data_IF_098642929115
#
_entry.id   IF_098642929115
#
_cell.length_a   1.000
_cell.length_b   1.000
_cell.length_c   1.000
_cell.angle_alpha   90.00
_cell.angle_beta   90.00
_cell.angle_gamma   90.00
#
_symmetry.space_group_name_H-M   'P 1'
#
loop_
_entity.id
_entity.type
_entity.pdbx_description
1 polymer ?
#
# COMPACT_ATOMS: atom_id res chain seq x y z
N UNK A 1 36.31 1.09 -27.51
CA UNK A 1 34.69 1.89 -27.41
C UNK A 1 33.30 1.67 -27.05
N UNK A 2 33.02 0.32 -27.52
CA UNK A 2 32.08 -0.68 -27.34
C UNK A 2 31.60 -0.59 -25.80
N UNK A 3 32.55 -1.21 -25.24
CA UNK A 3 32.40 -1.62 -23.41
C UNK A 3 32.29 -0.28 -22.77
N UNK A 4 32.76 0.82 -23.20
CA UNK A 4 31.76 2.36 -22.56
C UNK A 4 30.59 2.71 -23.08
N UNK A 5 30.13 2.18 -24.17
CA UNK A 5 29.16 2.68 -24.48
C UNK A 5 27.85 1.90 -23.87
N UNK A 6 28.29 0.38 -23.38
CA UNK A 6 27.47 -0.37 -22.60
C UNK A 6 27.31 -0.20 -21.36
N UNK A 7 28.30 0.69 -20.95
CA UNK A 7 28.46 0.97 -19.47
C UNK A 7 27.58 2.04 -18.80
N UNK A 8 27.34 3.18 -20.01
CA UNK A 8 27.04 4.10 -19.86
C UNK A 8 25.44 4.10 -19.99
N UNK A 9 24.55 3.09 -20.77
CA UNK A 9 23.64 3.16 -21.11
C UNK A 9 22.58 2.24 -19.65
N UNK A 10 23.41 0.85 -19.28
CA UNK A 10 23.25 0.42 -17.97
C UNK A 10 22.77 1.42 -16.74
N UNK A 11 23.64 2.30 -16.80
CA UNK A 11 23.44 3.74 -15.81
C UNK A 11 22.29 4.15 -15.92
N UNK A 12 21.82 4.83 -17.40
CA UNK A 12 20.50 5.52 -17.36
C UNK A 12 19.35 4.53 -17.04
N UNK A 13 19.31 3.54 -17.79
CA UNK A 13 18.36 2.64 -17.74
C UNK A 13 17.89 2.55 -16.30
N UNK A 14 18.73 2.25 -15.50
CA UNK A 14 18.66 2.05 -13.74
C UNK A 14 18.16 3.43 -13.32
N UNK A 15 19.10 4.70 -13.58
CA UNK A 15 18.62 6.00 -12.59
C UNK A 15 16.86 6.19 -13.40
N UNK A 16 16.71 6.04 -14.39
CA UNK A 16 15.49 5.69 -15.07
C UNK A 16 14.52 4.85 -13.68
N UNK A 17 14.86 3.51 -14.09
CA UNK A 17 14.42 2.64 -12.84
C UNK A 17 14.14 2.68 -11.23
N UNK A 18 14.95 3.71 -10.67
CA UNK A 18 14.96 4.26 -9.48
C UNK A 18 13.96 5.43 -9.23
N UNK A 19 13.92 6.05 -10.37
CA UNK A 19 13.57 7.51 -10.77
C UNK A 19 12.18 7.34 -11.30
N UNK A 20 11.33 5.93 -11.79
CA UNK A 20 10.45 5.70 -11.88
C UNK A 20 9.72 4.55 -11.24
N UNK A 21 10.41 4.45 -10.05
CA UNK A 21 9.79 3.40 -8.56
C UNK A 21 9.38 4.92 -7.58
N UNK A 22 10.12 5.78 -7.59
CA UNK A 22 9.05 6.91 -6.60
C UNK A 22 8.15 7.36 -7.20
N UNK A 23 7.98 7.33 -8.73
CA UNK A 23 6.38 8.16 -8.97
C UNK A 23 5.62 6.61 -9.46
N UNK A 24 6.06 5.85 -9.64
CA UNK A 24 4.77 4.37 -9.49
C UNK A 24 4.99 3.37 -8.43
N UNK A 25 5.19 4.15 -7.44
CA UNK A 25 4.88 3.76 -5.93
C UNK A 25 3.28 3.85 -5.58
N UNK A 26 2.62 2.79 -4.88
CA UNK A 26 0.97 3.41 -4.68
C UNK A 26 0.96 4.66 -3.47
N UNK A 27 1.85 4.45 -2.81
CA UNK A 27 2.31 6.08 -1.85
C UNK A 27 2.01 7.17 -2.47
N UNK A 28 2.63 7.73 -3.57
CA UNK A 28 2.88 8.50 -4.82
C UNK A 28 1.30 8.64 -5.26
N UNK A 29 0.15 7.97 -5.48
CA UNK A 29 -1.07 8.57 -5.91
C UNK A 29 -1.84 8.65 -4.61
N UNK A 30 -1.32 8.57 -3.50
CA UNK A 30 -2.08 8.68 -2.49
C UNK A 30 -1.38 10.24 -1.99
N UNK A 31 -0.38 10.40 -2.04
CA UNK A 31 0.65 11.74 -1.19
C UNK A 31 -0.16 12.72 -2.23
N UNK A 32 -0.28 12.17 -3.73
CA UNK A 32 -1.15 13.40 -4.41
C UNK A 32 -2.30 14.02 -4.20
N UNK A 33 -2.63 12.82 -3.81
CA UNK A 33 -4.61 12.87 -3.82
C UNK A 33 -4.44 13.68 -2.19
N UNK A 34 -3.80 13.19 -1.21
CA UNK A 34 -3.93 14.14 -0.06
C UNK A 34 -3.78 15.11 -0.63
N UNK A 35 -2.54 15.72 -1.07
CA UNK A 35 -1.99 16.71 -1.27
C UNK A 35 -3.41 18.02 -2.34
N UNK A 36 -4.13 17.19 -3.10
CA UNK A 36 -5.20 17.63 -3.91
C UNK A 36 -6.03 18.16 -2.74
N UNK A 37 -6.43 16.78 -1.91
CA UNK A 37 -7.79 17.22 -0.55
C UNK A 37 -7.32 18.35 -0.24
N UNK A 38 -6.26 18.14 0.39
CA UNK A 38 -5.43 19.12 1.31
C UNK A 38 -5.23 20.58 0.88
N UNK A 39 -5.48 20.65 -0.59
CA UNK A 39 -5.32 22.08 -1.08
C UNK A 39 -6.18 23.57 -0.34
N UNK A 40 -7.43 23.06 0.35
CA UNK A 40 -7.58 24.64 1.03
C UNK A 40 -7.12 24.68 2.86
N UNK A 41 -6.39 23.59 3.03
CA UNK A 41 -6.01 23.47 4.54
C UNK A 41 -4.92 23.09 4.61
N UNK A 42 -3.54 23.08 4.18
CA UNK A 42 -2.14 22.60 4.02
C UNK A 42 -1.64 22.78 5.36
N UNK A 43 -2.44 23.43 6.19
CA UNK A 43 -1.62 23.80 7.68
C UNK A 43 -1.54 22.88 8.80
N UNK A 44 -2.56 21.89 8.42
CA UNK A 44 -2.74 20.53 9.38
C UNK A 44 -1.12 20.01 9.70
N UNK A 45 -0.94 19.69 10.29
CA UNK A 45 0.55 19.10 11.11
C UNK A 45 0.21 17.32 10.31
N UNK A 46 -0.58 16.97 10.13
CA UNK A 46 -0.83 15.41 9.63
C UNK A 46 -0.40 16.05 7.95
N UNK A 47 -0.50 16.21 7.06
CA UNK A 47 -0.35 16.80 6.08
C UNK A 47 1.42 16.73 5.90
N UNK A 48 1.95 17.20 6.85
CA UNK A 48 3.54 17.45 6.78
C UNK A 48 4.03 16.00 7.05
N UNK A 49 3.17 15.10 7.80
CA UNK A 49 3.97 13.62 8.29
C UNK A 49 3.45 12.40 7.54
N UNK A 50 2.61 12.67 6.48
CA UNK A 50 1.91 12.21 5.49
C UNK A 50 3.28 12.30 4.17
N UNK A 51 3.80 13.76 4.02
CA UNK A 51 4.11 14.07 2.37
C UNK A 51 6.02 13.17 3.21
N UNK A 52 6.22 13.42 4.60
CA UNK A 52 7.25 12.75 4.76
C UNK A 52 7.21 11.27 5.19
N UNK A 53 6.29 10.50 5.57
CA UNK A 53 6.29 9.23 5.38
C UNK A 53 6.55 9.07 3.88
N UNK A 54 5.95 9.41 2.73
CA UNK A 54 5.56 9.28 1.64
C UNK A 54 7.52 9.57 0.59
N UNK A 55 8.01 10.45 1.43
CA UNK A 55 9.41 11.00 0.56
C UNK A 55 10.43 9.62 1.14
N UNK A 56 10.13 9.58 2.54
CA UNK A 56 11.19 8.52 3.51
C UNK A 56 10.93 6.79 2.75
N UNK A 57 9.90 6.72 2.43
CA UNK A 57 9.49 5.19 1.81
C UNK A 57 10.05 5.20 0.41
N UNK A 58 9.90 6.76 0.04
CA UNK A 58 10.15 6.22 -1.56
C UNK A 58 11.91 6.42 -1.57
N UNK A 59 12.65 6.88 -0.88
CA UNK A 59 13.98 6.96 -1.02
C UNK A 59 14.43 5.45 -0.52
N UNK A 60 13.69 5.05 0.50
CA UNK A 60 14.13 3.70 0.79
C UNK A 60 13.98 2.87 0.56
N UNK A 61 13.21 2.50 -0.92
CA UNK A 61 12.73 1.69 -2.14
C UNK A 61 13.71 2.03 -3.07
N UNK A 62 14.20 3.18 -3.39
CA UNK A 62 15.46 3.82 -4.36
C UNK A 62 16.77 3.04 -3.66
N UNK A 63 16.73 3.45 -2.61
CA UNK A 63 18.26 2.94 -2.04
C UNK A 63 18.25 1.14 -1.66
N UNK A 64 17.40 0.59 -2.02
CA UNK A 64 17.72 -0.79 -2.26
C UNK A 64 17.76 -1.24 -3.36
N UNK A 65 17.32 -0.84 -4.41
CA UNK A 65 17.29 -1.04 -5.76
C UNK A 65 19.17 -0.34 -6.10
N UNK A 66 19.50 0.91 -5.51
CA UNK A 66 20.42 0.98 -5.94
C UNK A 66 22.11 0.28 -5.07
N UNK A 67 21.40 -0.47 -4.19
CA UNK A 67 22.47 -1.94 -3.71
C UNK A 67 22.69 -2.60 -4.40
N UNK A 68 21.76 -2.91 -5.42
CA UNK A 68 22.19 -4.16 -6.54
C UNK A 68 22.99 -3.91 -7.78
N UNK A 69 23.46 -2.20 -7.69
CA UNK A 69 24.04 -1.79 -8.72
C UNK A 69 25.70 -2.02 -8.24
N UNK A 70 25.85 -2.10 -7.28
CA UNK A 70 27.41 -1.69 -6.39
C UNK A 70 27.91 -3.55 -7.30
N UNK A 71 26.96 -4.48 -7.66
CA UNK A 71 27.77 -5.62 -8.38
C UNK A 71 29.17 -5.17 -9.51
N UNK A 72 30.15 -4.77 -9.16
CA UNK A 72 31.15 -4.53 -10.23
C UNK A 72 31.00 -5.98 -11.58
N UNK A 73 31.08 -5.59 -12.53
CA UNK A 73 31.05 -6.26 -13.82
C UNK A 73 31.86 -7.21 -13.72
N UNK A 74 32.73 -7.53 -12.99
CA UNK A 74 33.46 -8.71 -13.30
C UNK A 74 32.73 -10.30 -12.80
N UNK A 75 32.34 -10.35 -14.28
CA UNK A 75 31.75 -12.29 -14.88
C UNK A 75 30.32 -11.64 -13.75
N UNK A 76 29.06 -11.85 -14.23
CA UNK A 76 27.91 -11.65 -14.08
C UNK A 76 26.62 -11.72 -15.25
N UNK A 77 26.29 -13.37 -15.32
CA UNK A 77 25.59 -13.08 -16.03
C UNK A 77 23.82 -12.32 -15.94
N UNK A 78 23.42 -11.83 -16.16
CA UNK A 78 22.28 -11.58 -16.14
C UNK A 78 20.87 -12.62 -15.42
N UNK A 79 20.87 -12.32 -13.99
CA UNK A 79 19.73 -12.71 -13.77
C UNK A 79 18.96 -11.82 -13.68
N UNK A 80 17.26 -12.85 -13.98
CA UNK A 80 15.75 -11.72 -14.42
C UNK A 80 15.49 -12.04 -12.10
N UNK A 81 14.85 -10.72 -12.53
CA UNK A 81 14.66 -9.60 -11.28
C UNK A 81 13.81 -10.55 -10.26
N UNK A 82 13.23 -11.30 -10.28
CA UNK A 82 12.39 -12.67 -9.45
C UNK A 82 13.34 -13.44 -8.21
N UNK A 83 14.69 -13.92 -8.82
CA UNK A 83 15.13 -14.68 -7.88
C UNK A 83 16.19 -14.06 -7.43
N UNK A 84 16.35 -13.47 -6.44
CA UNK A 84 17.40 -12.68 -5.85
C UNK A 84 17.90 -13.62 -4.58
N UNK A 85 18.90 -14.10 -5.55
CA UNK A 85 20.06 -15.13 -4.76
C UNK A 85 20.74 -16.76 -5.03
N UNK A 86 20.21 -17.54 -6.16
CA UNK A 86 20.49 -18.38 -6.49
C UNK A 86 21.58 -17.81 -7.60
N UNK A 87 22.89 -18.48 -7.88
CA UNK A 87 23.73 -18.43 -8.68
C UNK A 87 23.51 -19.86 -9.70
N UNK A 88 23.50 -20.01 -11.04
CA UNK A 88 23.75 -21.01 -12.00
C UNK A 88 24.75 -21.48 -12.16
N UNK A 89 24.69 -22.94 -11.30
CA UNK A 89 25.91 -23.62 -11.32
C UNK A 89 26.48 -23.51 -12.93
N UNK A 90 27.58 -22.62 -13.51
CA UNK A 90 28.26 -22.68 -14.48
C UNK A 90 29.45 -24.43 -13.95
N UNK A 91 29.41 -25.06 -15.38
CA UNK A 91 30.20 -26.34 -15.42
C UNK A 91 31.99 -26.24 -14.58
N UNK A 92 31.76 -25.87 -13.83
CA UNK A 92 33.25 -26.05 -13.51
C UNK A 92 33.22 -27.85 -12.54
N UNK A 93 33.87 -28.51 -13.57
CA UNK A 93 34.34 -29.86 -13.10
C UNK A 93 35.21 -30.01 -12.30
N UNK A 94 35.07 -29.80 -10.86
CA UNK A 94 35.40 -30.07 -9.77
C UNK A 94 34.82 -31.14 -8.67
N UNK A 95 35.26 -32.33 -8.48
CA UNK A 95 34.55 -33.31 -8.32
C UNK A 95 34.51 -33.60 -6.90
N UNK A 96 35.21 -32.64 -6.19
CA UNK A 96 35.47 -32.91 -4.83
C UNK A 96 35.72 -31.96 -3.67
N UNK A 97 34.51 -31.00 -3.51
CA UNK A 97 34.70 -30.26 -2.24
C UNK A 97 33.34 -29.99 -1.82
N UNK A 98 32.59 -30.04 -1.04
CA UNK A 98 31.14 -29.13 -0.36
C UNK A 98 30.69 -28.18 -0.75
N UNK A 99 29.83 -27.98 -1.14
CA UNK A 99 28.59 -27.49 -1.89
C UNK A 99 28.12 -26.15 -0.98
N UNK A 100 29.03 -25.48 -0.27
CA UNK A 100 28.48 -24.16 0.42
C UNK A 100 28.50 -23.18 -1.05
N UNK A 101 27.03 -22.70 -1.01
CA UNK A 101 27.17 -21.58 -1.84
C UNK A 101 27.44 -19.89 -1.42
N UNK A 102 28.51 -19.36 -1.10
CA UNK A 102 28.82 -18.24 -0.78
C UNK A 102 28.19 -16.88 -1.53
N UNK A 103 27.52 -16.47 -0.99
CA UNK A 103 26.54 -15.44 -1.94
C UNK A 103 28.22 -13.94 -1.67
N UNK A 104 28.24 -13.51 -2.41
CA UNK A 104 29.47 -12.88 -2.18
C UNK A 104 28.78 -11.21 -2.67
N UNK A 105 28.21 -10.45 -1.31
CA UNK A 105 27.88 -9.55 -1.70
C UNK A 105 28.70 -8.24 -1.29
N UNK A 106 29.02 -7.29 -2.30
CA UNK A 106 30.00 -6.03 -2.19
C UNK A 106 29.84 -5.30 -0.60
N UNK A 107 31.03 -4.77 0.45
CA UNK A 107 30.85 -3.87 1.31
C UNK A 107 29.94 -2.69 0.92
N UNK A 108 29.33 -2.34 -0.13
CA UNK A 108 29.08 -1.16 -0.67
C UNK A 108 27.29 -1.53 -0.50
N UNK A 109 26.44 -3.01 -1.18
CA UNK A 109 25.81 -3.08 -1.44
C UNK A 109 24.79 -3.51 -0.08
N UNK A 110 25.96 -3.95 0.67
CA UNK A 110 25.33 -4.21 2.38
C UNK A 110 24.97 -2.80 2.77
N UNK A 111 26.25 -2.03 2.46
CA UNK A 111 25.84 -0.44 3.42
C UNK A 111 24.83 0.18 2.69
N UNK A 112 24.48 0.65 1.75
CA UNK A 112 23.72 1.46 0.59
C UNK A 112 22.43 1.01 0.68
N UNK A 113 22.29 -0.33 0.46
CA UNK A 113 21.13 -0.95 0.04
C UNK A 113 20.41 -1.66 1.01
N UNK A 114 21.52 -2.55 1.62
CA UNK A 114 20.55 -2.98 3.15
C UNK A 114 20.88 -1.92 4.30
N UNK A 115 21.62 -1.49 4.71
CA UNK A 115 21.86 -0.58 5.84
C UNK A 115 21.07 0.68 5.32
N UNK A 116 21.47 1.81 4.44
CA UNK A 116 20.68 3.01 4.32
C UNK A 116 18.84 2.90 3.76
N UNK A 117 19.06 2.18 2.84
CA UNK A 117 17.80 1.59 2.39
C UNK A 117 16.21 0.66 3.16
N UNK A 118 16.91 -0.10 4.15
CA UNK A 118 16.15 -0.57 4.85
C UNK A 118 15.68 0.29 6.31
N UNK A 119 17.21 1.02 6.98
CA UNK A 119 17.19 2.21 7.67
C UNK A 119 16.43 3.26 7.47
N UNK A 120 15.50 3.43 5.84
CA UNK A 120 14.71 4.61 5.37
C UNK A 120 13.43 3.98 5.22
N UNK A 121 13.27 3.05 5.02
CA UNK A 121 11.93 1.83 5.10
C UNK A 121 11.38 1.89 6.49
N UNK A 122 12.35 1.57 7.25
CA UNK A 122 12.48 1.19 8.71
C UNK A 122 11.68 2.36 9.17
N UNK A 123 12.45 3.61 9.01
CA UNK A 123 12.17 4.85 9.31
C UNK A 123 10.74 5.55 8.75
N UNK A 124 10.53 5.73 7.82
CA UNK A 124 9.55 5.77 7.05
C UNK A 124 7.95 4.86 8.05
N UNK A 125 8.19 3.24 7.74
CA UNK A 125 7.36 2.65 8.37
C UNK A 125 7.58 2.81 10.22
N UNK A 126 7.86 3.25 11.13
CA UNK A 126 8.56 3.82 12.24
C UNK A 126 8.08 5.31 12.66
N UNK A 127 7.75 5.98 11.06
CA UNK A 127 7.11 7.70 11.15
C UNK A 127 5.45 7.20 10.89
N UNK A 128 5.04 5.91 10.43
CA UNK A 128 3.69 5.78 10.03
C UNK A 128 3.23 4.86 11.61
N UNK A 129 3.78 3.89 11.50
CA UNK A 129 3.99 2.76 12.87
C UNK A 129 4.20 3.52 13.69
N UNK A 130 5.12 4.66 14.50
CA UNK A 130 5.44 4.92 15.43
C UNK A 130 4.14 6.06 15.67
N UNK A 131 3.58 6.32 14.90
CA UNK A 131 2.23 6.96 15.26
C UNK A 131 0.94 6.56 16.26
N UNK A 132 1.35 4.66 16.05
CA UNK A 132 0.17 4.10 16.71
C UNK A 132 1.58 3.53 17.55
N UNK A 133 2.99 3.73 17.44
CA UNK A 133 3.56 3.02 18.22
C UNK A 133 4.20 3.76 19.65
N UNK A 134 4.12 5.01 18.89
CA UNK A 134 4.52 5.77 20.57
C UNK A 134 3.88 5.64 21.09
N UNK A 135 2.09 5.44 21.15
CA UNK A 135 1.21 5.59 21.96
C UNK A 135 1.48 4.05 22.36
N UNK A 136 2.36 2.96 22.03
CA UNK A 136 2.76 1.83 22.83
C UNK A 136 3.73 1.67 23.48
N UNK A 137 4.54 2.65 23.32
CA UNK A 137 6.17 2.65 23.85
C UNK A 137 6.07 3.56 24.79
N UNK A 138 4.67 4.37 24.72
CA UNK A 138 4.71 4.83 26.69
C UNK A 138 4.36 4.16 27.45
N UNK A 139 3.41 2.86 26.86
CA UNK A 139 3.15 1.56 27.74
C UNK A 139 4.23 0.36 28.09
N UNK A 140 5.15 0.02 27.45
CA UNK A 140 6.48 -0.69 27.07
C UNK A 140 7.74 -0.27 27.90
N UNK A 141 7.75 0.88 28.16
CA UNK A 141 9.15 1.84 28.21
C UNK A 141 9.25 1.55 30.40
N UNK A 142 8.30 0.99 30.66
CA UNK A 142 8.96 0.29 31.75
C UNK A 142 8.97 -0.87 32.56
N UNK A 143 9.50 -2.19 31.31
CA UNK A 143 10.14 -3.01 31.75
C UNK A 143 11.09 -3.20 30.61
N UNK A 144 12.56 -2.75 31.53
CA UNK A 144 13.39 -3.49 32.49
C UNK A 144 14.30 -4.13 31.62
N UNK A 145 15.55 -4.60 31.90
CA UNK A 145 16.80 -5.04 31.14
C UNK A 145 16.93 -6.27 30.45
N UNK A 146 15.96 -7.09 30.96
CA UNK A 146 15.94 -8.68 30.63
C UNK A 146 15.84 -9.65 29.81
N UNK A 147 15.28 -8.63 29.05
CA UNK A 147 15.15 -9.02 27.30
C UNK A 147 13.56 -9.47 27.70
N UNK A 148 13.29 -9.33 25.77
CA UNK A 148 11.26 -9.42 25.62
C UNK A 148 10.91 -11.13 26.26
N UNK A 149 10.55 -11.52 27.02
CA UNK A 149 9.52 -12.54 27.62
C UNK A 149 8.89 -12.99 26.24
N UNK A 150 8.88 -14.56 25.78
CA UNK A 150 7.52 -14.75 25.13
C UNK A 150 6.42 -14.38 25.06
N UNK A 151 6.02 -14.51 26.29
CA UNK A 151 4.45 -14.06 26.84
C UNK A 151 4.25 -12.78 26.08
N UNK A 152 4.98 -11.85 26.91
CA UNK A 152 5.18 -10.38 26.12
C UNK A 152 4.98 -10.48 24.25
N UNK A 153 5.77 -10.92 23.89
CA UNK A 153 5.18 -10.85 22.40
C UNK A 153 4.26 -11.59 22.10
N UNK A 154 3.55 -12.46 22.76
CA UNK A 154 2.20 -13.64 22.83
C UNK A 154 1.03 -11.97 22.96
N UNK A 155 1.46 -11.53 24.04
CA UNK A 155 0.43 -10.26 24.07
C UNK A 155 0.08 -9.07 23.13
N UNK A 156 1.69 -9.00 22.57
CA UNK A 156 1.47 -7.85 21.63
C UNK A 156 0.37 -8.25 20.56
N UNK A 157 1.37 -9.80 19.84
CA UNK A 157 0.87 -10.11 18.50
C UNK A 157 -0.69 -10.19 18.41
N UNK A 158 -1.48 -10.89 20.12
CA UNK A 158 -2.61 -10.79 20.25
C UNK A 158 -3.65 -9.23 20.76
N UNK A 159 -2.71 -8.50 20.64
CA UNK A 159 -3.10 -6.91 20.79
C UNK A 159 -3.08 -6.07 19.59
N UNK A 160 -2.31 -6.64 18.55
CA UNK A 160 -2.14 -6.19 16.93
C UNK A 160 -3.15 -6.38 16.41
N UNK A 161 -3.65 -8.02 16.79
CA UNK A 161 -4.58 -8.85 15.77
C UNK A 161 -5.99 -8.16 16.38
N UNK A 162 -6.21 -7.88 17.42
CA UNK A 162 -7.54 -7.05 17.85
C UNK A 162 -7.46 -5.78 17.76
N UNK A 163 -6.47 -4.89 17.72
CA UNK A 163 -6.50 -3.67 16.88
C UNK A 163 -6.77 -3.76 15.33
N UNK A 164 -6.32 -4.87 14.53
CA UNK A 164 -7.05 -5.00 12.89
C UNK A 164 -8.31 -5.10 12.82
N UNK A 165 -8.80 -6.27 14.00
CA UNK A 165 -10.04 -7.13 13.74
C UNK A 165 -11.16 -5.47 14.38
N UNK A 166 -10.34 -4.77 15.31
CA UNK A 166 -11.52 -3.30 15.41
C UNK A 166 -11.32 -2.19 13.88
N UNK A 167 -10.06 -2.05 13.42
CA UNK A 167 -10.25 -1.64 12.23
C UNK A 167 -11.19 -2.21 10.67
N UNK A 168 -11.10 -3.62 10.84
CA UNK A 168 -12.33 -3.86 10.20
C UNK A 168 -13.71 -3.99 10.27
N UNK A 169 -13.85 -3.97 11.60
CA UNK A 169 -15.23 -3.61 11.65
C UNK A 169 -15.90 -2.06 11.93
N UNK A 170 -14.76 -1.47 12.13
CA UNK A 170 -15.27 -0.01 11.90
C UNK A 170 -15.64 0.51 9.92
N UNK A 171 -14.72 -0.20 9.62
CA UNK A 171 -14.70 -0.36 7.62
C UNK A 171 -15.81 -0.84 7.59
N UNK A 172 -16.19 -2.05 7.87
CA UNK A 172 -17.63 -2.40 7.05
C UNK A 172 -18.64 -1.61 7.93
N UNK A 173 -18.62 -1.45 9.45
CA UNK A 173 -19.75 -0.03 9.53
C UNK A 173 -19.68 1.14 8.72
N UNK A 174 -18.37 1.80 8.52
CA UNK A 174 -18.98 2.68 7.59
C UNK A 174 -19.16 2.40 6.01
N UNK A 175 -18.93 1.30 5.42
CA UNK A 175 -19.33 0.83 3.99
C UNK A 175 -21.17 0.18 4.43
N UNK A 176 -21.67 -0.15 5.32
CA UNK A 176 -23.21 -0.01 5.93
C UNK A 176 -23.90 1.55 5.79
N UNK A 177 -23.26 2.42 6.90
CA UNK A 177 -23.35 3.72 6.74
C UNK A 177 -23.63 4.56 5.19
N UNK A 178 -22.49 3.86 4.46
CA UNK A 178 -22.75 4.76 2.58
C UNK A 178 -23.54 3.79 2.45
N UNK A 179 -24.16 2.99 2.48
CA UNK A 179 -25.12 1.42 2.20
C UNK A 179 -26.71 2.50 2.57
N UNK A 180 -26.52 2.44 3.31
CA UNK A 180 -27.83 3.06 4.37
C UNK A 180 -28.08 4.75 3.51
N UNK A 181 -27.12 5.57 3.48
CA UNK A 181 -27.59 6.72 2.72
C UNK A 181 -27.18 6.97 1.57
N UNK A 182 -26.70 5.98 1.26
CA UNK A 182 -27.16 5.96 -0.72
C UNK A 182 -29.24 5.38 -0.71
N UNK A 183 -28.95 4.85 -0.05
CA UNK A 183 -30.52 3.81 -0.18
C UNK A 183 -31.64 5.02 0.00
N UNK A 184 -31.28 5.87 1.39
CA UNK A 184 -32.27 7.07 1.56
C UNK A 184 -32.63 8.11 0.90
N UNK A 185 -30.96 8.28 0.22
CA UNK A 185 -31.23 9.77 -0.44
C UNK A 185 -30.70 9.30 -1.53
N UNK A 186 -30.71 8.25 -2.33
CA UNK A 186 -30.17 8.33 -3.59
C UNK A 186 -31.08 7.28 -4.80
N UNK A 187 -31.89 6.20 -4.06
CA UNK A 187 -32.94 5.17 -4.42
C UNK A 187 -33.94 5.87 -4.11
N UNK A 188 -34.41 6.68 -3.62
CA UNK A 188 -35.69 7.36 -3.15
C UNK A 188 -35.93 7.95 -4.78
N UNK A 189 -35.18 8.59 -5.30
CA UNK A 189 -34.91 9.50 -6.21
C UNK A 189 -35.18 8.60 -7.42
N UNK A 190 -34.95 7.38 -7.54
CA UNK A 190 -34.38 6.71 -8.51
C UNK A 190 -35.98 5.58 -9.05
N UNK A 191 -36.77 5.72 -8.20
CA UNK A 191 -38.22 5.34 -8.70
C UNK A 191 -38.45 6.29 -9.67
N UNK A 192 -38.41 7.25 -9.66
CA UNK A 192 -38.93 8.37 -10.57
C UNK A 192 -38.20 8.59 -11.62
N UNK A 193 -36.75 8.17 -11.84
CA UNK A 193 -35.90 8.41 -12.81
C UNK A 193 -36.27 7.08 -13.57
N UNK A 194 -37.09 6.11 -13.61
CA UNK A 194 -37.60 4.83 -14.38
C UNK A 194 -37.77 4.85 -16.05
N UNK A 195 -38.30 6.46 -15.78
CA UNK A 195 -39.08 6.41 -17.34
C UNK A 195 -37.81 6.65 -18.51
N UNK A 196 -36.63 7.12 -18.12
CA UNK A 196 -35.61 7.52 -18.98
C UNK A 196 -34.13 6.39 -19.62
N UNK A 197 -35.01 5.92 -20.51
CA UNK A 197 -34.93 4.04 -20.55
C UNK A 197 -32.94 3.87 -20.59
N UNK A 198 -32.21 4.77 -21.36
CA UNK A 198 -31.26 4.18 -21.58
C UNK A 198 -29.73 5.23 -21.66
N UNK A 199 -29.64 5.86 -20.68
CA UNK A 199 -28.94 6.91 -20.28
C UNK A 199 -27.83 5.81 -19.75
N UNK A 200 -26.52 6.55 -19.98
CA UNK A 200 -25.12 6.09 -19.63
C UNK A 200 -24.82 6.12 -18.30
N UNK A 201 -25.61 7.21 -17.31
CA UNK A 201 -25.48 7.52 -15.83
C UNK A 201 -26.23 6.72 -15.08
N UNK A 202 -27.86 6.03 -15.75
CA UNK A 202 -28.15 4.96 -15.09
C UNK A 202 -27.25 3.76 -15.07
N UNK A 203 -26.73 3.47 -16.31
CA UNK A 203 -25.93 1.93 -16.07
C UNK A 203 -24.74 2.23 -14.57
N UNK A 204 -24.35 3.34 -14.90
CA UNK A 204 -23.21 3.96 -14.04
C UNK A 204 -23.17 4.01 -12.75
N UNK A 205 -24.70 4.32 -12.14
CA UNK A 205 -25.41 4.46 -10.86
C UNK A 205 -25.43 2.94 -9.83
N UNK A 206 -26.01 2.28 -11.34
CA UNK A 206 -26.23 0.25 -11.21
C UNK A 206 -25.00 -0.18 -11.11
N UNK A 207 -23.52 0.72 -11.39
CA UNK A 207 -22.33 -0.52 -11.50
C UNK A 207 -22.05 0.44 -9.94
N UNK A 208 -21.62 1.49 -9.44
CA UNK A 208 -21.65 2.20 -8.72
C UNK A 208 -22.14 1.52 -7.39
N UNK A 209 -23.18 1.16 -7.29
CA UNK A 209 -24.33 0.36 -6.40
C UNK A 209 -23.53 -1.02 -6.43
N UNK A 210 -23.01 -1.54 -7.25
CA UNK A 210 -22.74 -2.97 -7.01
C UNK A 210 -21.85 -3.37 -6.77
N UNK A 211 -20.63 -1.83 -6.74
CA UNK A 211 -19.49 -2.12 -6.15
C UNK A 211 -19.72 -1.99 -4.90
N UNK A 212 -20.43 -1.04 -4.16
CA UNK A 212 -20.59 -0.60 -2.37
C UNK A 212 -20.85 -2.25 -2.41
N UNK A 213 -21.97 -3.06 -2.71
CA UNK A 213 -21.93 -4.17 -2.36
C UNK A 213 -21.40 -5.40 -2.25
N UNK A 214 -20.00 -5.27 -3.20
CA UNK A 214 -19.07 -6.33 -3.68
C UNK A 214 -18.08 -5.71 -2.52
N UNK A 215 -17.77 -4.56 -2.27
CA UNK A 215 -16.69 -4.38 -1.21
C UNK A 215 -17.24 -4.52 0.12
N UNK A 216 -18.60 -4.39 0.31
CA UNK A 216 -19.31 -4.79 1.38
C UNK A 216 -19.07 -5.89 2.09
N UNK A 217 -19.26 -7.00 0.31
CA UNK A 217 -19.21 -8.29 0.97
C UNK A 217 -17.85 -9.04 1.37
N UNK A 218 -16.91 -8.73 0.57
CA UNK A 218 -15.22 -8.76 0.60
C UNK A 218 -15.11 -8.31 1.88
N UNK A 219 -15.32 -7.44 2.41
CA UNK A 219 -14.52 -6.97 3.86
C UNK A 219 -15.20 -7.81 4.68
N UNK A 220 -16.90 -7.84 5.09
CA UNK A 220 -17.35 -9.21 5.41
C UNK A 220 -17.00 -10.45 5.46
N UNK A 221 -16.65 -10.52 4.64
CA UNK A 221 -15.81 -12.19 4.20
C UNK A 221 -14.14 -11.88 4.63
N UNK A 222 -13.62 -11.21 4.56
CA UNK A 222 -12.47 -11.23 5.56
C UNK A 222 -12.52 -10.77 6.79
N UNK A 223 -13.13 -10.00 7.08
CA UNK A 223 -13.47 -9.96 8.73
C UNK A 223 -13.87 -11.15 8.99
N UNK A 224 -14.81 -11.85 8.85
CA UNK A 224 -15.65 -13.47 9.16
C UNK A 224 -14.11 -14.53 9.28
N UNK A 225 -12.98 -14.03 8.23
CA UNK A 225 -11.60 -15.02 7.94
C UNK A 225 -10.84 -14.48 9.27
N UNK A 226 -11.02 -13.43 9.59
CA UNK A 226 -9.63 -12.72 10.48
C UNK A 226 -10.07 -13.37 11.88
N UNK A 227 -11.84 -13.10 12.00
CA UNK A 227 -12.12 -13.33 13.32
C UNK A 227 -12.05 -14.76 13.57
N UNK A 228 -11.96 -15.79 12.66
CA UNK A 228 -11.78 -17.58 12.69
C UNK A 228 -9.94 -17.75 12.82
N UNK A 229 -9.67 -17.11 12.27
CA UNK A 229 -7.89 -17.33 12.55
C UNK A 229 -7.88 -16.32 13.56
N UNK A 230 -7.96 -15.47 14.87
CA UNK A 230 -7.83 -15.23 15.97
C UNK A 230 -8.48 -16.22 17.05
N UNK A 231 -9.62 -16.46 16.71
CA UNK A 231 -10.03 -17.59 17.65
C UNK A 231 -9.32 -19.27 17.12
N UNK A 232 -9.32 -19.33 16.26
CA UNK A 232 -8.47 -20.69 15.93
C UNK A 232 -6.66 -20.73 16.63
N UNK A 233 -6.07 -19.58 16.16
CA UNK A 233 -4.94 -19.09 17.27
C UNK A 233 -5.39 -19.41 18.62
N UNK A 234 -6.25 -18.27 19.37
CA UNK A 234 -6.02 -19.00 20.84
C UNK A 234 -6.76 -20.20 20.93
N UNK A 235 -7.01 -20.84 20.20
CA UNK A 235 -7.62 -22.53 20.51
C UNK A 235 -6.95 -23.40 20.34
N UNK A 236 -5.67 -23.11 19.73
CA UNK A 236 -4.32 -24.07 19.36
C UNK A 236 -3.40 -23.93 20.13
N UNK A 237 -3.42 -22.47 21.10
CA UNK A 237 -2.16 -22.26 21.67
C UNK A 237 -2.78 -22.14 23.34
N UNK A 238 -4.32 -23.02 23.18
CA UNK A 238 -4.35 -23.68 24.78
C UNK A 238 -3.46 -24.83 25.24
N UNK A 239 -2.95 -25.29 24.27
CA UNK A 239 -2.66 -27.28 24.49
C UNK A 239 -0.80 -27.26 23.95
N UNK A 240 -0.24 -26.62 23.20
CA UNK A 240 0.68 -26.41 22.70
C UNK A 240 2.30 -26.10 23.53
N UNK A 241 3.36 -26.50 23.35
CA UNK A 241 4.53 -25.72 23.67
C UNK A 241 4.79 -24.57 22.89
N UNK A 242 4.79 -23.35 23.44
CA UNK A 242 4.42 -21.81 22.94
C UNK A 242 5.36 -21.42 21.37
N UNK A 243 7.01 -22.28 21.27
CA UNK A 243 8.00 -22.63 20.20
C UNK A 243 7.57 -22.80 19.36
N UNK A 244 6.55 -23.81 19.39
CA UNK A 244 6.36 -24.55 18.05
C UNK A 244 4.97 -23.77 17.12
N UNK A 245 3.92 -23.11 18.18
CA UNK A 245 2.85 -22.45 17.57
C UNK A 245 3.38 -21.03 16.94
N UNK A 246 4.39 -20.47 17.34
CA UNK A 246 5.09 -19.60 16.76
C UNK A 246 5.46 -19.63 15.32
N UNK A 247 6.44 -20.97 15.03
CA UNK A 247 7.01 -20.93 14.21
C UNK A 247 5.96 -21.48 13.20
N UNK A 248 4.57 -22.12 13.20
CA UNK A 248 3.64 -22.54 12.51
C UNK A 248 2.78 -21.24 12.49
N UNK A 249 3.45 -19.84 11.94
CA UNK A 249 1.75 -19.10 11.88
C UNK A 249 1.76 -19.17 10.77
N UNK A 250 0.63 -19.39 10.20
CA UNK A 250 0.17 -19.62 8.75
C UNK A 250 0.81 -18.10 7.75
N UNK A 251 2.43 -18.36 7.29
CA UNK A 251 2.44 -17.63 5.87
C UNK A 251 1.50 -17.44 5.13
N UNK A 252 0.73 -15.77 5.25
CA UNK A 252 0.20 -15.63 4.30
C UNK A 252 -1.41 -14.60 5.07
N UNK A 253 -1.56 -14.83 5.61
CA UNK A 253 -2.72 -13.65 7.11
C UNK A 253 -2.37 -12.37 6.39
N UNK A 254 -0.97 -11.71 6.79
CA UNK A 254 -0.84 -10.64 6.11
C UNK A 254 -0.91 -10.08 4.95
N UNK A 255 -0.48 -11.21 4.21
CA UNK A 255 -0.89 -10.62 2.43
C UNK A 255 -2.26 -10.76 2.24
N UNK A 256 -3.21 -11.48 2.99
CA UNK A 256 -4.54 -11.54 2.78
C UNK A 256 -5.30 -10.04 3.33
N UNK A 257 -4.50 -9.90 4.58
CA UNK A 257 -5.19 -8.50 4.71
C UNK A 257 -5.22 -7.31 4.12
N UNK A 258 -4.06 -7.69 3.75
CA UNK A 258 -3.27 -6.41 2.41
C UNK A 258 -4.03 -6.28 1.03
N UNK A 259 -4.37 -7.33 0.89
CA UNK A 259 -5.38 -7.63 -0.75
C UNK A 259 -6.35 -7.58 -0.07
N UNK A 260 -7.10 -7.33 0.94
CA UNK A 260 -8.55 -7.01 0.87
C UNK A 260 -8.59 -4.63 1.29
N UNK A 261 -7.19 -5.05 2.20
CA UNK A 261 -7.45 -3.25 2.04
C UNK A 261 -7.30 -2.75 0.82
N UNK A 262 -6.22 -3.31 0.02
CA UNK A 262 -5.45 -2.61 -1.36
C UNK A 262 -6.67 -2.63 -2.48
N UNK A 263 -7.77 -4.11 -2.24
CA UNK A 263 -8.62 -3.75 -2.81
C UNK A 263 -9.60 -2.72 -3.21
N UNK A 264 -10.26 -2.24 -1.72
CA UNK A 264 -11.32 -1.55 -1.07
C UNK A 264 -10.85 -0.01 -1.32
N UNK A 265 -9.14 -0.34 -1.70
CA UNK A 265 -8.28 1.12 -1.86
C UNK A 265 -9.01 1.79 -3.31
N UNK A 266 -8.49 0.31 -4.28
CA UNK A 266 -8.78 0.75 -5.61
C UNK A 266 -10.15 0.57 -5.82
N UNK A 267 -11.08 0.11 -5.33
CA UNK A 267 -12.58 0.60 -5.64
C UNK A 267 -13.14 1.68 -5.77
N UNK A 268 -12.42 2.21 -4.42
CA UNK A 268 -13.03 3.89 -3.93
C UNK A 268 -12.37 4.81 -4.93
N UNK A 269 -11.22 4.27 -5.20
CA UNK A 269 -9.93 5.25 -6.00
C UNK A 269 -11.34 5.45 -7.77
N UNK A 270 -11.26 4.49 -8.08
CA UNK A 270 -12.61 4.10 -9.27
C UNK A 270 -13.58 4.82 -9.23
N UNK A 271 -14.34 4.95 -7.91
CA UNK A 271 -15.14 6.49 -7.98
C UNK A 271 -14.60 7.21 -7.64
N UNK A 272 -14.16 8.11 -7.41
CA UNK A 272 -13.64 9.42 -7.48
C UNK A 272 -13.04 9.65 -8.91
N UNK A 273 -12.50 9.36 -9.51
CA UNK A 273 -12.32 8.92 -11.33
C UNK A 273 -14.11 9.13 -11.72
N UNK A 274 -14.93 8.64 -11.26
CA UNK A 274 -16.11 8.72 -12.02
C UNK A 274 -16.80 9.47 -11.50
N UNK A 275 -17.02 10.06 -10.17
CA UNK A 275 -17.80 11.14 -9.67
C UNK A 275 -17.05 12.72 -10.47
N UNK A 276 -15.88 12.31 -10.03
CA UNK A 276 -15.23 13.58 -10.97
C UNK A 276 -16.17 13.76 -12.25
N UNK A 277 -15.91 12.86 -12.97
CA UNK A 277 -16.58 12.48 -14.57
C UNK A 277 -17.70 13.27 -14.58
N UNK A 278 -18.50 12.18 -13.65
CA UNK A 278 -19.91 13.14 -13.70
C UNK A 278 -20.28 14.72 -12.81
N UNK A 279 -19.54 15.13 -12.32
CA UNK A 279 -19.43 16.29 -11.67
C UNK A 279 -19.25 17.48 -12.73
N UNK A 280 -18.54 17.23 -13.56
CA UNK A 280 -17.63 18.07 -14.88
C UNK A 280 -19.06 18.17 -16.14
N UNK A 281 -19.41 17.08 -16.01
CA UNK A 281 -20.83 17.02 -17.06
C UNK A 281 -22.02 17.85 -16.64
N UNK A 282 -21.90 18.03 -15.41
CA UNK A 282 -23.33 18.99 -14.90
C UNK A 282 -23.30 20.46 -14.83
N UNK A 283 -21.53 20.85 -15.26
CA UNK A 283 -21.69 22.29 -14.89
C UNK A 283 -22.75 22.98 -16.05
N UNK A 284 -23.30 23.52 -15.59
CA UNK A 284 -24.20 24.51 -16.28
C UNK A 284 -23.16 25.36 -17.22
N UNK A 285 -23.41 25.08 -18.47
CA UNK A 285 -22.92 25.86 -19.84
C UNK A 285 -23.14 27.35 -19.67
N UNK A 286 -22.07 27.88 -18.90
CA UNK A 286 -22.00 29.15 -18.87
C UNK A 286 -22.45 29.81 -20.12
N UNK A 287 -23.88 29.95 -20.46
CA UNK A 287 -23.96 30.86 -21.53
C UNK A 287 -23.69 31.87 -21.40
N UNK A 288 -22.39 32.40 -21.77
CA UNK A 288 -21.64 33.88 -22.10
C UNK A 288 -22.61 33.89 -23.99
N UNK A 289 -23.45 33.93 -23.80
CA UNK A 289 -24.54 34.69 -25.19
C UNK A 289 -24.90 35.82 -24.65
N UNK A 290 -24.09 36.62 -23.88
CA UNK A 290 -24.67 37.88 -24.00
C UNK A 290 -24.24 38.67 -24.87
N UNK A 291 -24.83 38.45 -25.59
CA UNK A 291 -25.37 39.50 -26.91
C UNK A 291 -24.68 40.44 -26.36
N UNK A 292 -23.72 41.71 -26.76
CA UNK A 292 -23.83 42.88 -26.26
C UNK A 292 -24.51 43.83 -27.19
N UNK A 293 -25.91 44.18 -25.76
CA UNK A 293 -26.53 45.19 -26.62
C UNK A 293 -25.82 46.06 -26.89
N UNK A 294 -26.15 46.64 -28.31
CA UNK A 294 -25.31 47.99 -28.14
C UNK A 294 -26.02 49.35 -28.29
N UNK A 295 -25.85 50.05 -27.23
CA UNK A 295 -26.74 51.35 -27.19
C UNK A 295 -26.16 51.80 -28.07
N UNK A 296 -27.07 52.54 -29.22
CA UNK A 296 -26.85 53.75 -29.87
C UNK A 296 -27.37 54.93 -29.08
N UNK A 297 -26.83 55.70 -28.39
CA UNK A 297 -27.44 57.33 -27.88
C UNK A 297 -27.19 58.10 -29.70
N UNK A 298 -28.80 58.58 -29.92
CA UNK A 298 -28.85 59.73 -30.83
C UNK A 298 -29.51 60.70 -29.98
#
# INVERSE_FOLDING_TARGET
>A
MEQNYIKFDNKLELMTNIFTQIFTSPFFTLMGLTAFLSSKNRKKTIFYVMILHWILRAFGEGFKHTGTLSFKEDNIHKYTSNNIGMLKRDEFNDKNHNNERIIVYSKWHWIIGQGFGLTFICIAQIIGDWYLYLRYDLYLNKSSDDGITLDELIVFKTSWWRINVDIFLFCCLYEFSILHTLKKHVFNDYTEFKLSKNSFTAKFKKLSIYRIYVTAAISVIAFIVIIVFVFATRLINIDKNIIEAYNGEPVGMDSLQDFAINLNYYLIYIDQILLKNYADKRKPVNRTDKKSITYYYT
#
